data_IF_375732411131
#
_entry.id   IF_375732411131
#
_cell.length_a   1.000
_cell.length_b   1.000
_cell.length_c   1.000
_cell.angle_alpha   90.00
_cell.angle_beta   90.00
_cell.angle_gamma   90.00
#
_symmetry.space_group_name_H-M   'P 1'
#
loop_
_entity.id
_entity.type
_entity.pdbx_description
1 polymer ?
#
# COMPACT_ATOMS: atom_id res chain seq x y z
N UNK A 1 1.16 21.63 -19.09
CA UNK A 1 0.35 20.90 -19.85
C UNK A 1 -1.00 20.62 -19.74
N UNK A 2 -1.84 20.46 -20.04
CA UNK A 2 -3.51 20.48 -20.02
C UNK A 2 -3.64 18.88 -19.56
N UNK A 3 -3.42 18.89 -18.23
CA UNK A 3 -4.04 17.03 -18.01
C UNK A 3 -4.96 17.00 -18.35
N UNK A 4 -5.64 15.84 -19.14
CA UNK A 4 -6.73 15.81 -19.25
C UNK A 4 -7.60 15.44 -18.14
N UNK A 5 -9.29 16.13 -18.48
CA UNK A 5 -10.59 15.75 -17.66
C UNK A 5 -10.43 14.35 -16.64
N UNK A 6 -9.81 13.19 -18.01
CA UNK A 6 -10.45 11.73 -17.34
C UNK A 6 -8.92 11.26 -16.40
N UNK A 7 -7.77 12.57 -16.12
CA UNK A 7 -6.55 12.11 -15.22
C UNK A 7 -6.93 12.96 -14.33
N UNK A 8 -7.42 14.14 -14.33
CA UNK A 8 -7.75 15.28 -12.51
C UNK A 8 -8.68 14.78 -12.10
N UNK A 9 -9.96 14.13 -13.08
CA UNK A 9 -10.99 13.84 -11.98
C UNK A 9 -11.11 11.96 -11.98
N UNK A 10 -10.47 11.63 -12.85
CA UNK A 10 -10.66 9.93 -13.26
C UNK A 10 -10.10 9.08 -11.87
N UNK A 11 -8.85 9.77 -11.86
CA UNK A 11 -7.79 8.92 -10.69
C UNK A 11 -8.71 9.77 -9.34
N UNK A 12 -9.03 10.54 -8.96
CA UNK A 12 -9.46 10.90 -7.62
C UNK A 12 -10.99 9.67 -7.76
N UNK A 13 -12.04 9.81 -8.10
CA UNK A 13 -12.73 9.14 -8.53
C UNK A 13 -12.45 7.81 -8.07
N UNK A 14 -11.30 6.96 -9.28
CA UNK A 14 -11.06 5.71 -9.04
C UNK A 14 -10.66 5.49 -7.90
N UNK A 15 -9.91 6.18 -7.05
CA UNK A 15 -9.44 6.02 -5.61
C UNK A 15 -10.28 5.94 -4.65
N UNK A 16 -11.57 7.15 -4.97
CA UNK A 16 -12.45 7.37 -3.90
C UNK A 16 -13.43 5.78 -3.86
N UNK A 17 -13.85 5.33 -4.81
CA UNK A 17 -14.11 4.03 -4.94
C UNK A 17 -13.33 2.78 -4.48
N UNK A 18 -11.93 2.69 -4.42
CA UNK A 18 -11.02 1.63 -4.63
C UNK A 18 -11.31 1.74 -2.50
N UNK A 19 -11.54 3.05 -2.33
CA UNK A 19 -11.24 3.41 -0.44
C UNK A 19 -12.24 2.91 0.29
N UNK A 20 -13.78 3.43 -0.61
CA UNK A 20 -15.03 3.35 -0.47
C UNK A 20 -15.59 1.63 -0.24
N UNK A 21 -14.92 1.25 -1.22
CA UNK A 21 -14.99 -0.65 -1.64
C UNK A 21 -13.67 -1.39 -0.27
N UNK A 22 -12.78 -0.86 0.16
CA UNK A 22 -12.13 -1.27 1.29
C UNK A 22 -13.01 -1.00 2.30
N UNK A 23 -13.62 0.44 3.05
CA UNK A 23 -14.24 0.35 3.95
C UNK A 23 -15.60 -0.59 3.74
N UNK A 24 -16.43 -1.19 2.66
CA UNK A 24 -17.08 -2.14 2.89
C UNK A 24 -16.69 -3.60 3.39
N UNK A 25 -15.25 -3.64 3.53
CA UNK A 25 -14.83 -4.51 3.72
C UNK A 25 -14.26 -4.51 5.25
N UNK A 26 -14.29 -3.36 5.63
CA UNK A 26 -14.09 -3.13 7.44
C UNK A 26 -15.08 -2.83 8.29
N UNK A 27 -14.56 -3.55 9.63
CA UNK A 27 -15.15 -3.23 10.45
C UNK A 27 -14.52 -3.09 11.86
N UNK A 28 -15.24 -2.02 13.16
CA UNK A 28 -14.80 -1.67 14.02
C UNK A 28 -14.17 -2.66 14.59
N UNK A 29 -14.59 -4.39 14.92
CA UNK A 29 -14.05 -5.50 14.61
C UNK A 29 -12.45 -5.04 14.81
N UNK A 30 -12.39 -5.01 13.62
CA UNK A 30 -10.96 -5.12 13.09
C UNK A 30 -9.68 -4.42 13.62
N UNK A 31 -10.48 -3.07 13.57
CA UNK A 31 -9.55 -1.99 14.72
C UNK A 31 -9.70 -2.85 16.40
N UNK A 32 -10.17 -3.28 16.94
CA UNK A 32 -10.31 -3.84 17.89
C UNK A 32 -9.12 -5.00 18.19
N UNK A 33 -9.10 -5.92 17.17
CA UNK A 33 -8.50 -7.13 17.00
C UNK A 33 -6.76 -6.36 17.13
N UNK A 34 -6.43 -5.03 17.45
CA UNK A 34 -4.94 -4.63 17.75
C UNK A 34 -5.03 -5.31 19.41
N UNK A 35 -5.84 -5.30 20.00
CA UNK A 35 -5.74 -5.90 21.23
C UNK A 35 -5.34 -7.66 21.55
N UNK A 36 -6.12 -8.47 20.45
CA UNK A 36 -5.19 -9.60 20.16
C UNK A 36 -3.79 -10.43 20.02
N UNK A 37 -3.34 -9.01 19.13
CA UNK A 37 -2.23 -9.37 18.90
C UNK A 37 -1.53 -8.16 18.87
N UNK A 38 -0.93 -7.20 20.07
CA UNK A 38 -0.49 -6.04 19.89
C UNK A 38 0.65 -5.91 19.67
N UNK A 39 1.56 -6.77 19.62
CA UNK A 39 3.13 -7.06 19.26
C UNK A 39 3.36 -7.19 17.80
N UNK A 40 2.74 -8.07 17.11
CA UNK A 40 2.38 -8.23 15.31
C UNK A 40 2.03 -7.08 14.81
N UNK A 41 1.03 -6.00 15.37
CA UNK A 41 0.89 -4.85 15.26
C UNK A 41 1.73 -3.63 15.17
N UNK A 42 2.48 -3.56 16.69
CA UNK A 42 3.16 -2.38 16.79
C UNK A 42 4.57 -2.85 16.03
N UNK A 43 4.91 -4.19 15.58
CA UNK A 43 6.07 -4.68 15.10
C UNK A 43 5.82 -4.12 13.06
N UNK A 44 4.99 -4.44 12.90
CA UNK A 44 4.35 -4.34 11.20
C UNK A 44 4.07 -2.84 11.18
N UNK A 45 3.52 -1.96 11.99
CA UNK A 45 3.37 -0.56 11.71
C UNK A 45 4.88 -0.07 11.84
N UNK A 46 5.74 -0.55 13.02
CA UNK A 46 6.96 -0.01 12.90
C UNK A 46 7.84 -0.19 11.58
N UNK A 47 7.63 -0.94 10.91
CA UNK A 47 8.61 -1.28 9.45
C UNK A 47 7.91 -0.40 8.81
N UNK A 48 6.87 -0.27 8.72
CA UNK A 48 6.03 0.29 7.51
C UNK A 48 6.09 1.47 7.82
N UNK A 49 6.10 2.41 8.99
CA UNK A 49 6.10 3.59 9.34
C UNK A 49 7.42 5.00 9.56
N UNK A 50 8.44 3.52 9.98
CA UNK A 50 9.36 3.88 10.31
C UNK A 50 11.08 3.55 9.74
N UNK A 51 10.49 2.28 9.20
CA UNK A 51 12.01 2.05 8.88
C UNK A 51 11.77 1.61 7.04
N UNK A 52 10.48 1.77 6.43
CA UNK A 52 10.25 1.40 5.24
C UNK A 52 10.63 2.42 4.57
N UNK A 53 10.49 3.81 5.23
CA UNK A 53 10.73 5.25 4.73
C UNK A 53 11.87 5.51 4.81
N UNK A 54 12.77 5.26 5.67
CA UNK A 54 14.43 5.07 5.99
C UNK A 54 14.85 4.53 5.08
N UNK A 55 14.71 3.24 4.52
CA UNK A 55 15.36 2.74 3.34
C UNK A 55 14.99 3.23 2.26
N UNK A 56 13.96 3.59 1.54
CA UNK A 56 13.64 4.44 0.88
C UNK A 56 14.47 5.77 0.30
N UNK A 57 14.85 6.77 1.71
CA UNK A 57 15.41 7.54 1.87
C UNK A 57 16.64 6.96 1.67
N UNK A 58 17.37 6.06 2.36
CA UNK A 58 19.13 5.77 2.20
C UNK A 58 19.00 5.16 0.51
N UNK A 59 18.07 4.01 -0.28
CA UNK A 59 18.35 3.66 -1.32
C UNK A 59 18.13 5.52 -2.20
N UNK A 60 17.25 6.25 -2.47
CA UNK A 60 17.08 7.35 -3.27
C UNK A 60 18.31 8.09 -2.92
N UNK A 61 19.17 8.25 -2.17
CA UNK A 61 20.69 8.88 -1.93
C UNK A 61 21.85 8.18 -2.22
N UNK A 62 21.20 6.99 -2.03
CA UNK A 62 22.37 5.91 -2.46
C UNK A 62 22.54 6.04 -4.20
N UNK A 63 21.80 6.03 -4.51
CA UNK A 63 21.22 5.62 -5.64
C UNK A 63 21.15 7.27 -6.94
N UNK A 64 21.59 8.50 -6.36
CA UNK A 64 21.59 9.41 -6.49
C UNK A 64 20.48 10.02 -7.42
N UNK A 65 18.85 9.32 -7.10
CA UNK A 65 17.91 9.80 -7.48
C UNK A 65 17.46 11.65 -8.02
N UNK A 66 17.01 11.76 -9.08
CA UNK A 66 16.32 12.97 -9.72
C UNK A 66 15.62 13.67 -8.18
N UNK A 67 15.15 14.61 -7.99
CA UNK A 67 14.44 14.92 -6.70
C UNK A 67 13.54 15.06 -6.76
N UNK A 68 12.31 14.47 -8.46
CA UNK A 68 11.25 14.69 -8.40
C UNK A 68 10.64 12.82 -8.31
N UNK A 69 11.84 12.10 -8.89
CA UNK A 69 11.86 10.72 -8.41
C UNK A 69 11.90 10.31 -6.97
N UNK A 70 12.71 11.10 -6.61
CA UNK A 70 13.26 10.53 -4.95
C UNK A 70 11.87 11.03 -4.46
N UNK A 71 11.26 12.11 -4.30
CA UNK A 71 9.95 12.48 -3.89
C UNK A 71 9.09 11.33 -4.47
N UNK A 72 8.72 11.12 -5.41
CA UNK A 72 8.20 9.71 -5.69
C UNK A 72 8.54 8.42 -4.97
N UNK A 73 9.32 7.50 -4.89
CA UNK A 73 9.87 6.69 -3.77
C UNK A 73 9.61 7.07 -2.64
N UNK A 74 9.78 7.90 -1.75
CA UNK A 74 9.27 8.53 -0.53
C UNK A 74 7.85 8.13 -0.38
N UNK A 75 7.00 9.05 -1.49
CA UNK A 75 5.45 9.08 -1.67
C UNK A 75 5.27 7.65 -1.51
N UNK A 76 5.80 6.89 -2.42
CA UNK A 76 5.31 5.20 -2.39
C UNK A 76 5.84 4.11 -1.02
N UNK A 77 7.05 4.93 -0.60
CA UNK A 77 7.42 4.26 1.01
C UNK A 77 6.12 4.70 1.96
N UNK A 78 5.69 5.76 1.85
CA UNK A 78 4.70 6.15 2.66
C UNK A 78 3.31 5.56 2.74
N UNK A 79 2.92 4.99 1.83
CA UNK A 79 1.72 4.67 1.00
C UNK A 79 1.61 3.39 1.58
N UNK A 80 0.31 2.88 2.13
CA UNK A 80 0.10 1.98 3.37
C UNK A 80 -0.01 0.69 2.05
N UNK A 81 -0.32 -0.64 3.00
CA UNK A 81 -0.53 -2.20 2.53
C UNK A 81 -1.93 -1.56 1.72
N UNK A 82 -1.62 -2.48 0.51
CA UNK A 82 -2.89 -2.45 -0.67
C UNK A 82 -3.63 -3.71 -0.04
N UNK A 83 -5.07 -3.50 -0.67
CA UNK A 83 -5.92 -4.94 -0.38
C UNK A 83 -5.44 -6.51 -1.04
N UNK A 84 -4.84 -6.05 -2.23
CA UNK A 84 -3.91 -6.79 -2.81
C UNK A 84 -3.09 -7.62 -1.44
N UNK A 85 -2.60 -7.17 -0.50
CA UNK A 85 -1.81 -7.64 0.55
C UNK A 85 -2.37 -8.61 1.30
N UNK A 86 -3.81 -8.72 0.95
CA UNK A 86 -4.64 -9.58 2.08
C UNK A 86 -4.58 -11.01 1.24
N UNK A 87 -5.00 -10.81 -0.09
CA UNK A 87 -4.72 -11.92 -0.93
C UNK A 87 -3.53 -12.51 -1.33
N UNK A 88 -2.29 -12.34 -1.04
CA UNK A 88 -1.16 -12.42 -1.10
C UNK A 88 -1.23 -13.14 0.36
N UNK A 89 -1.60 -12.90 1.40
CA UNK A 89 -1.20 -13.31 2.70
C UNK A 89 -1.88 -14.69 2.84
N UNK A 90 -3.12 -14.84 2.42
CA UNK A 90 -4.21 -15.48 2.16
C UNK A 90 -3.51 -16.83 1.43
N UNK A 91 -3.12 -16.54 0.23
CA UNK A 91 -2.23 -17.21 -0.92
C UNK A 91 -1.43 -18.36 0.03
N UNK A 92 -0.58 -17.85 0.53
CA UNK A 92 0.92 -18.17 1.05
C UNK A 92 0.49 -18.42 2.77
N UNK A 93 -0.29 -18.95 3.20
CA UNK A 93 -0.83 -18.94 4.36
C UNK A 93 -0.40 -17.89 5.64
N UNK A 94 -0.41 -16.76 5.45
CA UNK A 94 -0.13 -15.65 6.88
C UNK A 94 -1.35 -15.16 7.36
N UNK A 95 -1.89 -14.72 8.16
CA UNK A 95 -2.66 -14.27 9.17
C UNK A 95 -3.28 -13.18 8.61
N UNK A 96 -4.27 -13.40 7.50
CA UNK A 96 -5.38 -12.69 6.77
C UNK A 96 -5.88 -11.83 8.00
N UNK A 97 -6.79 -12.49 9.28
CA UNK A 97 -7.17 -11.26 10.02
C UNK A 97 -6.30 -10.31 10.51
N UNK A 98 -4.79 -10.48 11.21
CA UNK A 98 -4.10 -9.85 10.67
C UNK A 98 -3.62 -8.66 9.84
N UNK A 99 -3.71 -8.99 8.86
CA UNK A 99 -3.21 -8.48 7.80
C UNK A 99 -4.31 -7.52 6.94
N UNK A 100 -5.38 -7.62 7.46
CA UNK A 100 -7.13 -6.63 7.24
C UNK A 100 -6.65 -5.62 8.41
N UNK A 101 -6.28 -6.38 9.79
CA UNK A 101 -6.11 -5.14 10.88
C UNK A 101 -4.93 -4.18 10.50
N UNK A 102 -3.74 -4.11 9.79
CA UNK A 102 -2.47 -3.73 9.53
C UNK A 102 -3.47 -2.65 8.02
N UNK A 103 -3.82 -3.39 7.46
CA UNK A 103 -4.02 -2.59 6.20
C UNK A 103 -5.23 -1.17 6.73
N UNK A 104 -6.26 -1.74 7.79
CA UNK A 104 -7.38 -0.79 8.31
C UNK A 104 -6.49 0.07 8.40
N UNK A 105 -5.45 0.16 9.86
CA UNK A 105 -4.96 1.53 10.95
C UNK A 105 -3.60 1.94 9.57
N UNK A 106 -3.38 0.94 8.79
CA UNK A 106 -2.19 1.76 7.86
C UNK A 106 -2.70 2.93 6.92
N UNK A 107 -4.25 2.52 6.63
CA UNK A 107 -4.72 3.17 5.67
C UNK A 107 -5.09 4.70 6.29
N UNK A 108 -5.71 4.28 7.93
CA UNK A 108 -5.75 5.08 8.67
C UNK A 108 -4.92 6.52 8.85
N UNK A 109 -3.94 5.60 9.26
CA UNK A 109 -2.24 6.41 9.65
C UNK A 109 -1.81 7.46 8.17
N UNK A 110 -2.03 6.54 7.18
CA UNK A 110 -1.75 7.26 5.85
C UNK A 110 -2.03 8.60 6.08
N UNK A 111 -3.17 8.88 6.16
CA UNK A 111 -3.66 10.14 5.91
C UNK A 111 -2.88 11.32 6.52
N UNK A 112 -2.29 10.88 7.52
CA UNK A 112 -1.18 11.69 8.36
C UNK A 112 0.30 11.38 8.23
N UNK A 113 0.95 10.41 7.68
CA UNK A 113 2.00 9.69 7.45
C UNK A 113 2.79 10.46 5.81
N UNK A 114 1.79 10.01 4.87
CA UNK A 114 1.63 10.19 3.25
C UNK A 114 2.15 11.92 3.17
N UNK A 115 1.70 12.91 3.94
CA UNK A 115 1.72 14.18 3.65
C UNK A 115 2.97 14.65 4.68
N UNK A 116 3.00 14.28 5.78
CA UNK A 116 4.64 14.60 6.34
C UNK A 116 5.64 14.39 5.83
N UNK A 117 5.57 12.62 5.31
CA UNK A 117 6.98 12.30 4.17
C UNK A 117 7.02 12.43 3.18
N UNK A 118 6.30 12.93 2.69
CA UNK A 118 6.04 14.07 1.22
C UNK A 118 6.64 15.20 1.47
N UNK A 119 6.43 15.89 2.44
CA UNK A 119 6.63 17.27 2.08
C UNK A 119 8.20 17.51 2.96
N UNK A 120 8.19 16.00 4.00
CA UNK A 120 9.89 15.82 4.50
C UNK A 120 10.72 15.80 3.38
N UNK A 121 10.14 15.11 2.35
CA UNK A 121 10.89 14.86 0.66
C UNK A 121 10.88 16.38 -0.13
N UNK A 122 9.99 16.65 -0.66
CA UNK A 122 9.69 17.91 -0.93
C UNK A 122 10.73 18.86 -0.86
N UNK A 123 11.24 19.04 0.83
CA UNK A 123 11.61 19.97 1.34
C UNK A 123 13.37 19.39 1.28
N UNK A 124 13.71 18.07 1.56
CA UNK A 124 14.94 17.36 1.29
C UNK A 124 15.60 18.19 0.26
N UNK A 125 14.70 17.39 -0.85
CA UNK A 125 15.77 17.04 -2.29
C UNK A 125 15.43 18.32 -3.03
N UNK A 126 15.11 19.45 -2.67
CA UNK A 126 15.01 21.16 -3.11
C UNK A 126 13.79 21.18 -4.72
N UNK A 127 12.94 19.96 -3.74
CA UNK A 127 11.69 20.06 -5.43
C UNK A 127 10.64 21.00 -4.93
N UNK A 128 10.76 21.73 -3.87
CA UNK A 128 9.72 23.11 -3.37
C UNK A 128 9.17 23.78 -4.63
N UNK A 129 9.49 24.16 -5.64
CA UNK A 129 9.76 24.99 -6.27
C UNK A 129 8.25 25.71 -6.24
N UNK A 130 7.20 24.87 -6.35
CA UNK A 130 5.70 24.43 -7.00
C UNK A 130 4.80 24.08 -6.56
N UNK A 131 5.29 23.09 -5.90
CA UNK A 131 5.29 21.61 -5.47
C UNK A 131 4.51 21.25 -3.89
N UNK A 132 5.27 22.00 -2.98
CA UNK A 132 5.34 22.17 -1.53
C UNK A 132 3.32 21.84 -1.11
N UNK A 133 3.35 20.86 -0.89
CA UNK A 133 2.32 20.25 0.14
C UNK A 133 1.93 21.76 1.10
N UNK A 134 0.50 22.33 0.87
CA UNK A 134 0.00 23.89 1.17
C UNK A 134 -0.88 23.08 2.28
N UNK A 135 -1.35 23.34 3.34
CA UNK A 135 -2.23 23.21 3.89
C UNK A 135 -3.40 22.41 3.75
N UNK A 136 -4.20 23.01 2.02
CA UNK A 136 -5.54 22.73 1.85
C UNK A 136 -4.92 21.34 1.30
N UNK A 137 -3.98 20.96 0.74
CA UNK A 137 -3.58 19.72 -0.29
C UNK A 137 -3.12 18.60 0.46
N UNK A 138 -2.26 18.75 2.62
CA UNK A 138 -3.03 17.89 3.29
C UNK A 138 -4.27 17.36 3.56
N UNK A 139 -5.45 18.68 3.41
CA UNK A 139 -6.44 18.20 4.11
C UNK A 139 -7.06 17.08 2.76
N UNK A 140 -6.82 17.44 1.60
CA UNK A 140 -7.56 17.13 0.22
C UNK A 140 -7.21 15.55 0.15
N UNK A 141 -5.53 15.43 0.81
CA UNK A 141 -4.96 13.86 0.53
C UNK A 141 -5.79 13.01 1.82
N UNK A 142 -6.30 13.58 3.26
CA UNK A 142 -6.70 13.31 4.37
C UNK A 142 -7.79 12.84 3.76
N UNK A 143 -8.91 13.72 3.11
CA UNK A 143 -10.14 13.70 2.14
C UNK A 143 -10.43 12.33 1.70
N UNK A 144 -9.12 12.35 0.41
CA UNK A 144 -9.45 11.34 -0.72
C UNK A 144 -9.77 10.02 0.13
N UNK A 145 -8.21 9.57 0.99
CA UNK A 145 -8.25 8.61 1.75
C UNK A 145 -9.76 8.28 2.98
N UNK A 146 -9.75 9.18 3.61
CA UNK A 146 -10.75 8.81 4.62
C UNK A 146 -12.42 8.47 4.79
N UNK A 147 -12.39 9.52 3.99
CA UNK A 147 -14.24 9.89 3.57
C UNK A 147 -14.77 8.73 2.81
N UNK A 148 -14.10 8.29 1.86
CA UNK A 148 -14.63 6.99 1.39
C UNK A 148 -14.99 5.51 2.21
N UNK A 149 -13.66 5.70 2.94
CA UNK A 149 -13.12 4.21 3.83
C UNK A 149 -14.39 4.60 4.80
N UNK A 150 -14.90 5.84 5.64
CA UNK A 150 -15.68 6.18 6.49
C UNK A 150 -17.10 5.98 6.40
N UNK A 151 -17.13 6.24 4.81
CA UNK A 151 -18.52 5.88 4.41
C UNK A 151 -18.86 4.31 3.85
N UNK A 152 -17.97 3.99 3.10
CA UNK A 152 -17.82 2.61 3.08
C UNK A 152 -18.24 1.55 4.70
N UNK A 153 -17.31 1.58 5.69
CA UNK A 153 -17.96 1.36 6.82
C UNK A 153 -19.28 1.36 7.36
N UNK A 154 -19.40 2.88 6.91
CA UNK A 154 -21.02 3.00 7.75
C UNK A 154 -22.34 2.68 7.17
N UNK A 155 -22.12 2.02 5.48
CA UNK A 155 -22.90 1.34 4.88
C UNK A 155 -22.70 0.23 5.10
N UNK A 156 -21.89 -0.50 5.61
CA UNK A 156 -21.61 -1.96 6.56
C UNK A 156 -22.24 -2.29 7.65
N UNK A 157 -22.01 -0.75 8.14
CA UNK A 157 -22.91 -0.93 9.40
C UNK A 157 -25.00 -0.81 9.42
N UNK A 158 -25.30 -0.74 8.43
CA UNK A 158 -25.86 -0.22 8.57
C UNK A 158 -26.77 -1.88 7.53
N UNK A 159 -26.17 -2.05 6.19
CA UNK A 159 -26.24 -2.94 6.04
C UNK A 159 -25.20 -4.03 5.77
N UNK A 160 -25.19 -5.45 6.55
CA UNK A 160 -24.14 -6.16 5.86
C UNK A 160 -24.27 -6.90 4.95
N UNK A 161 -25.73 -6.86 4.18
CA UNK A 161 -26.09 -7.64 3.50
C UNK A 161 -25.78 -6.95 2.51
N UNK A 162 -25.84 -5.85 1.61
CA UNK A 162 -25.49 -5.04 0.99
C UNK A 162 -23.64 -4.74 0.84
N UNK A 163 -23.62 -4.52 1.94
CA UNK A 163 -21.63 -4.59 1.89
C UNK A 163 -21.41 -5.53 1.03
N UNK A 164 -21.90 -7.29 1.46
CA UNK A 164 -21.32 -8.50 0.85
C UNK A 164 -21.85 -8.49 -0.42
N UNK A 165 -22.57 -8.00 -0.71
CA UNK A 165 -23.04 -7.87 -2.13
C UNK A 165 -21.88 -7.09 -3.08
N UNK A 166 -21.98 -6.11 -2.94
CA UNK A 166 -21.52 -4.65 -3.29
C UNK A 166 -19.96 -4.53 -3.26
N UNK A 167 -19.34 -5.08 -2.65
CA UNK A 167 -18.10 -5.35 -2.33
C UNK A 167 -17.08 -5.93 -3.43
N UNK A 168 -17.64 -7.18 -4.11
CA UNK A 168 -17.77 -7.79 -5.37
C UNK A 168 -17.26 -6.62 -6.58
N UNK A 169 -18.44 -6.08 -6.96
CA UNK A 169 -18.53 -5.41 -7.95
C UNK A 169 -17.85 -3.90 -7.69
N UNK A 170 -17.70 -3.51 -6.87
CA UNK A 170 -16.88 -2.33 -6.56
C UNK A 170 -15.64 -2.46 -6.74
N UNK A 171 -15.31 -3.37 -5.56
CA UNK A 171 -13.59 -3.77 -6.24
C UNK A 171 -13.38 -4.15 -7.87
N UNK A 172 -14.03 -4.90 -8.68
CA UNK A 172 -13.62 -4.97 -9.87
C UNK A 172 -14.01 -3.99 -10.98
N UNK A 173 -14.74 -3.11 -10.60
CA UNK A 173 -15.13 -1.98 -11.28
C UNK A 173 -13.87 -1.28 -11.24
N UNK A 174 -13.61 -0.52 -9.89
CA UNK A 174 -12.69 0.21 -9.51
C UNK A 174 -11.32 -0.25 -9.95
N UNK A 175 -10.84 -1.74 -9.25
CA UNK A 175 -9.69 -2.08 -10.25
C UNK A 175 -9.70 -1.71 -11.89
N UNK A 176 -10.69 -2.05 -12.55
CA UNK A 176 -10.93 -2.06 -13.80
C UNK A 176 -10.67 -0.68 -14.52
N UNK A 177 -11.59 0.74 -13.87
CA UNK A 177 -11.04 2.11 -14.03
C UNK A 177 -9.55 2.58 -13.75
N UNK A 178 -9.07 1.91 -12.79
CA UNK A 178 -7.62 2.34 -12.23
C UNK A 178 -6.73 2.08 -13.30
N UNK A 179 -7.13 0.22 -13.64
CA UNK A 179 -6.10 0.46 -14.87
C UNK A 179 -6.29 0.41 -16.30
N UNK A 180 -7.51 1.05 -16.69
CA UNK A 180 -7.50 2.02 -17.77
C UNK A 180 -6.89 3.42 -18.01
N UNK A 181 -6.61 3.91 -16.40
CA UNK A 181 -6.44 5.55 -16.57
C UNK A 181 -4.52 4.93 -15.61
N UNK A 182 -4.36 4.02 -15.25
CA UNK A 182 -3.35 3.83 -15.11
C UNK A 182 -2.48 3.61 -16.53
N UNK A 183 -2.79 2.85 -17.84
CA UNK A 183 -2.33 2.24 -18.88
C UNK A 183 -2.20 3.38 -19.05
N UNK A 184 -4.02 4.32 -19.37
CA UNK A 184 -3.35 5.46 -20.17
C UNK A 184 -2.56 6.43 -20.34
N UNK A 185 -2.48 6.61 -18.71
CA UNK A 185 -0.89 7.28 -18.18
C UNK A 185 0.30 7.09 -18.47
N UNK A 186 0.47 6.02 -18.79
CA UNK A 186 1.30 5.08 -18.55
C UNK A 186 1.87 5.22 -20.53
N UNK A 187 0.45 5.10 -21.36
CA UNK A 187 0.89 4.92 -22.64
C UNK A 187 1.31 6.43 -23.41
N UNK A 188 0.66 7.36 -22.04
CA UNK A 188 1.31 8.90 -22.73
C UNK A 188 2.45 9.33 -22.18
N UNK A 189 2.92 8.84 -21.30
CA UNK A 189 4.53 9.26 -20.81
C UNK A 189 5.30 8.33 -20.86
N UNK A 190 4.66 7.18 -21.91
CA UNK A 190 5.64 5.82 -22.20
C UNK A 190 7.64 6.21 -22.64
N UNK A 191 7.70 7.11 -23.41
CA UNK A 191 9.19 7.60 -23.71
C UNK A 191 9.87 8.38 -22.18
N UNK A 192 9.08 8.48 -21.28
CA UNK A 192 9.67 9.42 -20.43
C UNK A 192 9.93 8.26 -19.63
N UNK A 193 9.24 6.89 -19.40
CA UNK A 193 9.33 6.07 -18.03
C UNK A 193 10.10 5.07 -19.22
N UNK A 194 10.57 4.83 -20.23
CA UNK A 194 11.29 3.84 -20.62
C UNK A 194 12.76 4.76 -20.28
N UNK A 195 12.85 5.73 -19.97
CA UNK A 195 14.00 6.68 -20.16
C UNK A 195 14.64 6.53 -18.45
N UNK A 196 13.59 6.62 -17.46
CA UNK A 196 13.74 6.14 -16.17
C UNK A 196 13.79 4.56 -15.58
N UNK A 197 13.55 3.65 -16.77
CA UNK A 197 12.95 2.32 -16.63
C UNK A 197 14.76 1.68 -15.69
N UNK A 198 15.72 1.97 -16.29
CA UNK A 198 17.30 1.13 -16.20
C UNK A 198 17.12 1.73 -14.93
N UNK A 199 17.48 3.00 -14.05
CA UNK A 199 17.67 3.47 -13.13
C UNK A 199 16.68 3.50 -11.72
N UNK A 200 15.45 3.86 -12.22
CA UNK A 200 14.63 3.79 -11.02
C UNK A 200 13.79 2.52 -10.96
N UNK A 201 14.12 1.67 -12.09
CA UNK A 201 13.62 0.08 -12.35
C UNK A 201 14.42 -0.68 -11.01
N UNK A 202 15.81 -0.74 -11.16
CA UNK A 202 16.53 -1.64 -10.26
C UNK A 202 16.61 -0.46 -8.40
N UNK A 203 16.59 0.44 -8.37
CA UNK A 203 16.00 1.28 -7.09
C UNK A 203 14.54 0.65 -6.57
N UNK A 204 13.28 0.72 -7.35
CA UNK A 204 12.05 0.09 -7.20
C UNK A 204 12.19 -1.36 -6.91
N UNK A 205 12.80 -2.40 -7.24
CA UNK A 205 13.21 -3.94 -7.54
C UNK A 205 13.95 -3.98 -5.96
N UNK A 206 14.70 -3.00 -5.70
CA UNK A 206 15.80 -3.55 -4.62
C UNK A 206 14.66 -2.82 -3.28
N UNK A 207 13.91 -2.28 -3.20
CA UNK A 207 12.92 -1.85 -2.51
C UNK A 207 11.79 -2.49 -2.09
N UNK A 208 11.20 -3.72 -3.34
CA UNK A 208 9.95 -4.50 -2.89
C UNK A 208 10.81 -5.43 -2.35
N UNK A 209 11.96 -5.84 -2.56
CA UNK A 209 12.94 -7.27 -1.88
C UNK A 209 12.92 -6.50 -0.53
N UNK A 210 13.15 -5.34 -0.80
CA UNK A 210 13.94 -4.85 1.39
C UNK A 210 12.43 -5.01 1.99
N UNK A 211 11.91 -4.58 1.18
CA UNK A 211 10.20 -4.21 2.43
C UNK A 211 9.32 -5.78 2.59
N UNK A 212 9.52 -6.54 1.69
CA UNK A 212 9.28 -8.24 1.62
C UNK A 212 9.92 -8.90 2.65
N UNK A 213 11.17 -8.82 2.51
CA UNK A 213 12.22 -9.19 3.60
C UNK A 213 12.18 -8.70 4.81
N UNK A 214 11.97 -7.89 4.72
CA UNK A 214 12.24 -7.08 6.15
C UNK A 214 10.69 -6.93 7.28
N UNK A 215 9.63 -7.02 5.92
CA UNK A 215 8.11 -7.22 6.88
C UNK A 215 8.52 -8.54 7.43
N UNK A 216 9.36 -9.52 6.68
CA UNK A 216 9.09 -11.05 7.16
C UNK A 216 10.17 -11.39 8.35
N UNK A 217 11.23 -11.04 8.05
CA UNK A 217 12.52 -10.93 8.82
C UNK A 217 12.27 -9.95 10.16
N UNK A 218 12.23 -8.96 10.37
CA UNK A 218 11.86 -8.12 11.16
C UNK A 218 10.66 -8.83 12.01
N UNK A 219 9.92 -9.43 11.03
CA UNK A 219 8.61 -10.01 12.58
C UNK A 219 9.33 -11.35 13.11
N UNK A 220 9.83 -12.15 12.24
CA UNK A 220 10.78 -13.23 12.84
C UNK A 220 11.35 -12.55 13.84
N UNK A 221 12.11 -11.57 13.85
CA UNK A 221 13.14 -11.47 14.84
C UNK A 221 12.61 -10.61 15.81
N UNK A 222 11.15 -10.48 16.00
CA UNK A 222 10.63 -10.03 16.86
C UNK A 222 9.88 -11.16 17.40
N UNK A 223 10.44 -12.62 17.24
CA UNK A 223 9.52 -13.82 17.55
C UNK A 223 8.03 -14.15 17.40
N UNK A 224 7.18 -12.74 15.82
CA UNK A 224 6.12 -13.12 15.63
C UNK A 224 5.83 -15.04 15.40
N UNK A 225 4.91 -14.92 14.78
CA UNK A 225 4.60 -16.59 14.34
C UNK A 225 4.79 -16.61 13.08
N UNK A 226 4.82 -17.44 12.37
CA UNK A 226 5.12 -17.96 10.77
C UNK A 226 4.07 -16.66 9.87
N UNK A 227 2.84 -17.53 10.37
CA UNK A 227 1.61 -16.83 9.26
C UNK A 227 1.61 -15.22 10.00
N UNK A 228 1.77 -14.38 11.26
CA UNK A 228 1.88 -13.33 11.65
C UNK A 228 3.17 -12.50 10.59
N UNK A 229 4.39 -13.10 10.45
CA UNK A 229 5.29 -12.73 9.53
C UNK A 229 5.28 -13.06 8.21
N UNK A 230 4.35 -13.50 7.62
CA UNK A 230 3.88 -13.67 6.17
C UNK A 230 3.13 -12.39 5.87
N UNK A 231 2.23 -12.31 7.32
CA UNK A 231 1.02 -11.29 7.08
C UNK A 231 1.78 -9.84 7.10
N UNK A 232 2.72 -9.42 7.68
CA UNK A 232 3.80 -8.67 7.98
C UNK A 232 4.56 -7.88 6.90
N UNK A 233 4.81 -9.09 5.97
CA UNK A 233 5.51 -9.21 4.62
C UNK A 233 4.98 -8.84 3.47
N UNK A 234 3.62 -9.40 3.50
CA UNK A 234 2.80 -8.96 2.50
C UNK A 234 2.00 -7.32 2.58
N UNK A 235 1.72 -6.88 3.78
CA UNK A 235 1.65 -5.61 4.14
C UNK A 235 2.61 -4.68 3.65
N UNK A 236 3.76 -4.49 4.09
CA UNK A 236 5.06 -3.78 4.05
C UNK A 236 5.56 -4.29 2.35
N UNK A 237 5.38 -5.36 1.86
CA UNK A 237 6.10 -4.92 0.43
C UNK A 237 4.91 -5.27 -0.40
N UNK A 238 3.23 -5.09 -0.03
CA UNK A 238 2.41 -5.09 -1.49
C UNK A 238 1.96 -3.33 -1.28
N UNK A 239 2.22 -2.57 -1.80
CA UNK A 239 2.23 -1.31 -1.48
C UNK A 239 0.30 -1.10 -2.38
N UNK A 240 -0.09 -0.05 -1.82
CA UNK A 240 -1.60 0.73 -2.17
C UNK A 240 -1.36 1.28 -3.12
N UNK A 241 -0.94 1.55 -4.74
CA UNK A 241 -0.37 2.06 -5.37
C UNK A 241 -1.34 3.26 -6.04
N UNK A 242 -3.10 3.21 -5.96
CA UNK A 242 -3.60 4.10 -6.50
C UNK A 242 -3.41 4.91 -5.61
N UNK A 243 -3.28 5.13 -4.40
CA UNK A 243 -2.97 6.01 -3.33
C UNK A 243 -1.72 6.82 -3.85
N UNK A 244 -1.00 6.50 -4.54
CA UNK A 244 0.37 6.83 -4.49
C UNK A 244 0.57 7.83 -5.68
N UNK A 245 0.14 7.16 -6.73
CA UNK A 245 -0.38 7.75 -8.10
C UNK A 245 -1.17 8.87 -7.64
N UNK A 246 -2.82 8.63 -6.87
CA UNK A 246 -3.62 9.58 -6.80
C UNK A 246 -2.88 11.10 -6.57
N UNK A 247 -2.29 10.70 -5.70
CA UNK A 247 -1.61 11.59 -4.94
C UNK A 247 -0.62 12.59 -5.34
N UNK A 248 0.71 11.64 -6.35
CA UNK A 248 1.30 12.12 -7.39
C UNK A 248 0.56 13.23 -8.61
N UNK A 249 -0.23 12.50 -9.18
CA UNK A 249 -1.01 13.14 -10.19
C UNK A 249 -1.70 14.28 -9.99
N UNK A 250 -3.09 13.67 -9.11
CA UNK A 250 -4.10 14.84 -9.04
C UNK A 250 -3.82 16.00 -7.66
N UNK A 251 -2.70 15.77 -6.67
CA UNK A 251 -2.22 16.55 -5.91
C UNK A 251 -1.08 17.09 -5.80
N UNK A 252 -0.33 16.37 -5.95
CA UNK A 252 1.40 17.18 -6.52
C UNK A 252 1.24 17.42 -8.02
N UNK A 253 0.22 17.30 -9.07
CA UNK A 253 0.23 17.50 -10.55
C UNK A 253 1.44 17.01 -11.10
N UNK A 254 1.99 16.08 -10.69
CA UNK A 254 3.27 15.68 -11.55
C UNK A 254 3.08 14.33 -11.78
N UNK A 255 3.34 14.09 -13.21
CA UNK A 255 4.00 12.52 -13.90
C UNK A 255 5.08 12.13 -13.35
N UNK A 256 5.83 12.93 -12.98
CA UNK A 256 7.47 12.29 -12.55
C UNK A 256 7.28 11.50 -11.05
N UNK A 257 6.52 12.14 -10.18
CA UNK A 257 6.44 11.59 -9.23
C UNK A 257 5.67 10.37 -9.01
N UNK A 258 4.57 10.33 -10.15
CA UNK A 258 4.36 9.06 -10.42
C UNK A 258 4.71 7.97 -10.88
N UNK A 259 6.11 7.81 -10.99
CA UNK A 259 6.68 6.88 -12.33
C UNK A 259 7.57 5.57 -10.91
N UNK A 260 7.78 6.29 -10.38
CA UNK A 260 8.43 5.22 -9.12
C UNK A 260 7.23 4.26 -8.75
N UNK A 261 5.80 4.72 -8.34
CA UNK A 261 4.92 3.52 -7.91
C UNK A 261 4.18 3.15 -9.20
N UNK A 262 4.38 3.70 -10.88
CA UNK A 262 3.92 2.97 -11.59
C UNK A 262 4.67 1.81 -12.13
N UNK A 263 6.12 1.98 -12.00
CA UNK A 263 7.10 0.87 -11.99
C UNK A 263 7.07 -0.45 -10.51
N UNK A 264 6.99 -0.09 -9.36
CA UNK A 264 6.76 -1.06 -8.59
C UNK A 264 5.47 -1.63 -8.78
N UNK A 265 4.64 -1.14 -9.13
CA UNK A 265 3.35 -2.09 -9.53
C UNK A 265 3.45 -2.79 -10.45
N UNK A 266 4.80 -2.94 -11.71
CA UNK A 266 4.71 -3.63 -12.25
C UNK A 266 5.45 -5.52 -11.70
N UNK A 267 6.26 -4.61 -10.84
CA UNK A 267 7.43 -5.87 -10.36
C UNK A 267 7.14 -6.43 -9.26
N UNK A 268 5.80 -5.48 -8.16
CA UNK A 268 5.68 -6.13 -6.73
C UNK A 268 5.06 -7.58 -6.51
N UNK A 269 3.61 -7.29 -7.71
CA UNK A 269 3.51 -8.63 -8.04
C UNK A 269 3.96 -10.00 -8.11
N UNK A 270 4.64 -9.97 -8.97
CA UNK A 270 5.80 -11.24 -9.19
C UNK A 270 6.81 -11.53 -8.01
N UNK A 271 7.17 -10.60 -7.43
CA UNK A 271 8.21 -10.50 -6.30
C UNK A 271 7.30 -10.60 -5.42
N UNK A 272 6.10 -10.39 -5.02
CA UNK A 272 5.09 -10.96 -3.85
C UNK A 272 5.45 -12.11 -3.93
N UNK A 273 4.63 -12.81 -5.00
CA UNK A 273 4.54 -14.12 -5.57
C UNK A 273 5.63 -15.16 -5.21
N UNK A 274 6.98 -14.51 -6.20
CA UNK A 274 7.93 -15.26 -5.60
C UNK A 274 8.92 -15.51 -4.85
N UNK A 275 8.85 -14.40 -3.84
CA UNK A 275 9.24 -14.44 -1.93
C UNK A 275 8.14 -14.96 -1.15
N UNK A 276 6.70 -14.84 -1.47
CA UNK A 276 6.09 -15.92 -0.68
C UNK A 276 5.79 -17.63 -0.89
N UNK A 277 6.26 -17.80 -2.20
CA UNK A 277 6.43 -19.25 -2.48
C UNK A 277 7.72 -19.79 -2.04
N UNK A 278 9.04 -18.66 -2.24
CA UNK A 278 10.32 -19.20 -1.31
C UNK A 278 10.03 -19.67 0.20
N UNK A 279 9.36 -18.22 0.72
CA UNK A 279 9.28 -18.83 2.11
C UNK A 279 8.30 -20.22 2.34
N UNK A 280 7.46 -19.97 1.73
CA UNK A 280 6.09 -21.04 2.13
C UNK A 280 6.47 -22.50 1.52
N UNK A 281 7.26 -22.90 0.57
CA UNK A 281 7.50 -24.05 -0.05
C UNK A 281 7.93 -25.33 0.56
N UNK A 282 8.67 -24.93 1.55
CA UNK A 282 9.01 -25.92 2.66
C UNK A 282 7.95 -26.00 4.09
N UNK A 283 7.00 -25.38 3.90
CA UNK A 283 6.08 -25.04 5.04
C UNK A 283 5.36 -26.11 5.00
N UNK A 284 5.68 -27.40 5.93
CA UNK A 284 4.19 -28.03 6.38
C UNK A 284 3.25 -27.71 7.70
N UNK A 285 2.01 -27.13 7.85
CA UNK A 285 1.18 -26.56 8.52
C UNK A 285 1.21 -28.25 9.65
N UNK A 286 1.88 -27.17 11.24
CA UNK A 286 1.66 -28.30 12.10
C UNK A 286 0.30 -29.27 12.32
N UNK A 287 0.07 -30.43 11.68
CA UNK A 287 -1.59 -30.53 12.05
C UNK A 287 -2.07 -30.01 13.43
N UNK A 288 -2.89 -29.72 13.06
CA UNK A 288 -3.51 -29.39 14.76
C UNK A 288 -4.41 -30.71 15.33
N UNK A 289 -3.64 -30.60 16.66
CA UNK A 289 -3.72 -31.86 17.46
C UNK A 289 -5.37 -31.79 17.44
N UNK A 290 -5.71 -33.15 17.18
CA UNK A 290 -7.21 -33.82 17.15
C UNK A 290 -7.22 -33.63 18.80
N UNK A 291 -8.66 -33.38 19.37
CA UNK A 291 -9.08 -33.09 20.77
C UNK A 291 -8.99 -34.47 20.88
N UNK A 292 -8.04 -34.44 22.03
CA UNK A 292 -7.97 -36.06 22.72
C UNK A 292 -9.49 -36.39 23.55
N UNK A 293 -9.95 -37.20 22.82
CA UNK A 293 -11.60 -37.61 23.41
C UNK A 293 -10.90 -38.58 24.46
N UNK A 294 -11.32 -37.24 25.23
CA UNK A 294 -11.54 -37.44 26.91
C UNK A 294 -12.60 -38.84 27.28
N UNK A 295 -12.53 -39.96 26.75
CA UNK A 295 -13.41 -41.29 27.47
C UNK A 295 -13.36 -41.12 28.79
N UNK A 296 -14.41 -40.60 29.46
CA UNK A 296 -14.76 -40.88 30.81
C UNK A 296 -15.52 -42.19 31.13
#
# INVERSE_FOLDING_TARGET
MNSSPLITIGLPVALAIIMFGLGLSLTLGDFARVAQSPRAVVVALALQMLVLPAIAFALVTAFDLEPLLAVGMMLLAASPGGTTANLFSHLFRGDVALNITLTAINSVLAAVTIPLITNFALDHFGAEGTLGLQFGKVVQVMAIVLVPVALGMLVRRWSTAFAARANRPVRVFSIAVLVIVAVGALLAERDTILDYLGDVGIVVTIFCLCSLTLGYAGARLFRLTRAQAIASSMEVGVHNIPVALTIAISVLDSTVIAIPSAIYSMVMYVLAGGFGYAITRSWRPEKAESPTHVTA
#
